data_IF_337593496732
#
_entry.id   IF_337593496732
#
_cell.length_a   1.000
_cell.length_b   1.000
_cell.length_c   1.000
_cell.angle_alpha   90.00
_cell.angle_beta   90.00
_cell.angle_gamma   90.00
#
_symmetry.space_group_name_H-M   'P 1'
#
loop_
_entity.id
_entity.type
_entity.pdbx_description
1 polymer ?
#
# COMPACT_ATOMS: atom_id res chain seq x y z
N UNK A 1 -8.90 -9.90 -3.86
CA UNK A 1 -8.35 -11.06 -4.40
C UNK A 1 -7.55 -12.12 -3.57
N UNK A 2 -7.51 -13.51 -3.91
CA UNK A 2 -6.75 -14.18 -3.46
C UNK A 2 -5.31 -14.64 -3.98
N UNK A 3 -4.93 -14.72 -2.99
CA UNK A 3 -3.17 -14.60 -3.79
C UNK A 3 -2.82 -15.69 -4.44
N UNK A 4 -3.81 -16.91 -4.10
CA UNK A 4 -3.29 -18.46 -4.45
C UNK A 4 -3.82 -18.39 -6.04
N UNK A 5 -4.22 -17.76 -6.47
CA UNK A 5 -4.82 -17.82 -7.66
C UNK A 5 -4.21 -17.28 -8.54
N UNK A 6 -2.93 -16.33 -8.47
CA UNK A 6 -1.94 -15.62 -9.00
C UNK A 6 -1.05 -16.37 -9.75
N UNK A 7 -1.11 -16.47 -10.80
CA UNK A 7 -0.26 -17.50 -11.98
C UNK A 7 1.27 -17.31 -11.59
N UNK A 8 2.10 -18.15 -11.99
CA UNK A 8 3.63 -18.30 -11.84
C UNK A 8 4.60 -16.92 -12.14
N UNK A 9 4.08 -16.16 -13.26
CA UNK A 9 4.77 -15.41 -13.51
C UNK A 9 4.56 -14.32 -13.15
N UNK A 10 3.30 -14.21 -12.03
CA UNK A 10 3.06 -12.60 -11.58
C UNK A 10 2.88 -12.82 -9.76
N UNK A 11 2.50 -14.21 -9.43
CA UNK A 11 2.61 -14.45 -8.04
C UNK A 11 3.58 -14.09 -7.18
N UNK A 12 4.59 -13.96 -7.09
CA UNK A 12 5.52 -13.69 -6.64
C UNK A 12 5.55 -12.12 -5.88
N UNK A 13 5.26 -11.29 -7.22
CA UNK A 13 4.94 -9.29 -6.78
C UNK A 13 3.55 -9.15 -6.57
N UNK A 14 2.62 -10.10 -7.45
CA UNK A 14 1.32 -9.62 -6.82
C UNK A 14 1.26 -10.46 -5.26
N UNK A 15 1.43 -11.23 -4.85
CA UNK A 15 1.60 -11.97 -3.31
C UNK A 15 2.32 -10.43 -2.39
N UNK A 16 3.22 -10.28 -2.58
CA UNK A 16 4.13 -9.26 -1.84
C UNK A 16 2.88 -8.48 -1.51
N UNK A 17 2.17 -7.62 -2.86
CA UNK A 17 1.45 -6.39 -2.88
C UNK A 17 0.45 -6.48 -1.64
N UNK A 18 -0.35 -7.90 -2.31
CA UNK A 18 -1.53 -8.57 -1.32
C UNK A 18 -0.99 -8.75 0.17
N UNK A 19 -0.07 -9.29 0.57
CA UNK A 19 0.82 -9.45 1.45
C UNK A 19 0.40 -8.33 2.49
N UNK A 20 1.17 -7.06 1.78
CA UNK A 20 1.14 -5.42 2.40
C UNK A 20 -0.37 -5.17 2.45
N UNK A 21 -0.74 -5.28 2.01
CA UNK A 21 -2.58 -4.74 2.04
C UNK A 21 -3.06 -5.38 3.21
N UNK A 22 -3.28 -6.94 3.61
CA UNK A 22 -3.66 -7.79 4.38
C UNK A 22 -3.00 -6.96 5.79
N UNK A 23 -1.78 -6.98 5.68
CA UNK A 23 -0.91 -6.11 6.88
C UNK A 23 -1.66 -4.82 7.17
N UNK A 24 -1.77 -3.65 6.37
CA UNK A 24 -2.18 -2.32 6.28
C UNK A 24 -3.81 -2.61 7.23
N UNK A 25 -4.80 -3.41 6.21
CA UNK A 25 -5.90 -4.09 7.12
C UNK A 25 -6.18 -3.88 8.46
N UNK A 26 -5.04 -4.97 8.91
CA UNK A 26 -4.92 -6.02 9.76
C UNK A 26 -4.57 -4.55 10.83
N UNK A 27 -3.88 -3.69 10.97
CA UNK A 27 -3.42 -2.58 11.80
C UNK A 27 -4.62 -1.98 11.90
N UNK A 28 -5.31 -1.44 10.56
CA UNK A 28 -6.61 -0.32 11.14
C UNK A 28 -7.54 -0.82 11.76
N UNK A 29 -7.76 -2.50 11.31
CA UNK A 29 -8.91 -3.04 13.02
C UNK A 29 -7.99 -3.26 13.98
N UNK A 30 -7.13 -3.42 14.45
CA UNK A 30 -6.48 -3.65 15.64
C UNK A 30 -6.42 -2.16 16.09
N UNK A 31 -5.95 -0.97 15.41
CA UNK A 31 -6.43 0.29 16.21
C UNK A 31 -7.41 0.29 16.35
N UNK A 32 -8.43 0.08 15.75
CA UNK A 32 -10.33 0.21 16.35
C UNK A 32 -10.17 -0.61 17.34
N UNK A 33 -9.91 -1.29 18.03
CA UNK A 33 -9.95 -2.43 18.97
C UNK A 33 -8.95 -2.39 20.54
N UNK A 34 -8.06 -1.11 20.19
CA UNK A 34 -6.59 -0.78 21.07
C UNK A 34 -7.91 0.48 22.15
N UNK A 35 -7.45 0.02 23.32
CA UNK A 35 -8.02 0.92 24.09
C UNK A 35 -6.66 2.11 24.85
N UNK A 36 -5.42 1.25 24.61
CA UNK A 36 -4.24 2.25 24.94
C UNK A 36 -3.66 3.14 23.64
N UNK A 37 -3.42 4.57 24.13
CA UNK A 37 -2.78 5.21 23.56
C UNK A 37 -1.71 5.02 23.28
N UNK A 38 -0.81 3.94 23.78
CA UNK A 38 0.68 3.89 23.54
C UNK A 38 0.75 3.06 22.56
N UNK A 39 -0.19 1.68 22.55
CA UNK A 39 -0.41 1.27 21.43
C UNK A 39 -1.22 1.55 20.37
N UNK A 40 -2.35 2.40 20.82
CA UNK A 40 -2.53 3.04 18.95
C UNK A 40 -1.44 3.45 18.65
N UNK A 41 -0.56 4.79 19.37
CA UNK A 41 0.72 5.08 18.96
C UNK A 41 1.47 4.18 17.69
N UNK A 42 1.60 3.08 18.57
CA UNK A 42 2.43 2.15 17.87
C UNK A 42 1.93 1.86 16.53
N UNK A 43 0.77 1.30 16.78
CA UNK A 43 0.04 0.81 15.47
C UNK A 43 0.21 1.92 14.13
N UNK A 44 -0.69 3.37 14.95
CA UNK A 44 -0.21 4.05 13.61
C UNK A 44 1.11 4.60 13.13
N UNK A 45 2.17 4.60 14.02
CA UNK A 45 3.31 4.04 13.43
C UNK A 45 3.70 2.92 12.44
N UNK A 46 3.76 2.19 12.77
CA UNK A 46 3.84 1.15 11.85
C UNK A 46 2.85 1.16 10.53
N UNK A 47 1.72 1.50 10.73
CA UNK A 47 0.97 1.93 9.53
C UNK A 47 1.02 2.91 8.51
N UNK A 48 1.71 3.82 8.96
CA UNK A 48 2.52 5.17 8.27
C UNK A 48 3.91 4.76 7.69
N UNK A 49 4.69 3.75 8.28
CA UNK A 49 5.68 3.27 7.71
C UNK A 49 5.71 2.06 6.80
N UNK A 50 4.38 1.48 7.18
CA UNK A 50 4.29 0.22 6.21
C UNK A 50 3.65 0.70 4.53
N UNK A 51 2.70 1.37 4.50
CA UNK A 51 2.12 2.32 4.02
C UNK A 51 3.28 3.17 2.82
N UNK A 52 3.93 3.62 3.53
CA UNK A 52 5.43 4.60 3.28
C UNK A 52 5.80 3.36 1.93
N UNK A 53 6.02 2.40 2.85
CA UNK A 53 7.11 1.51 1.87
C UNK A 53 6.35 1.16 0.39
N UNK A 54 5.48 0.39 1.10
CA UNK A 54 4.39 -0.11 -0.31
C UNK A 54 4.17 0.92 -1.16
N UNK A 55 3.65 2.08 -0.85
CA UNK A 55 3.24 3.20 -2.11
C UNK A 55 4.79 3.33 -2.70
N UNK A 56 5.63 3.32 -2.18
CA UNK A 56 7.24 3.49 -2.52
C UNK A 56 7.48 2.11 -3.74
N UNK A 57 6.94 0.93 -3.54
CA UNK A 57 7.36 -0.20 -4.41
C UNK A 57 6.44 -0.04 -5.46
N UNK A 58 5.37 0.59 -5.40
CA UNK A 58 4.56 0.45 -6.30
C UNK A 58 4.38 1.35 -7.44
N UNK A 59 5.61 2.60 -6.98
CA UNK A 59 5.53 4.14 -7.76
C UNK A 59 6.71 4.00 -8.52
N UNK A 60 7.62 3.28 -7.80
CA UNK A 60 8.62 3.28 -8.20
C UNK A 60 9.15 2.10 -9.17
N UNK A 61 8.36 0.63 -9.31
CA UNK A 61 8.05 0.00 -9.84
C UNK A 61 7.52 -0.45 -10.38
N UNK A 62 6.27 -0.86 -10.28
CA UNK A 62 5.42 -1.66 -10.44
C UNK A 62 4.13 -0.92 -11.68
N UNK A 63 3.66 0.69 -11.17
CA UNK A 63 2.68 1.52 -12.12
C UNK A 63 3.85 1.95 -13.40
N UNK A 64 5.29 1.61 -13.40
CA UNK A 64 5.88 2.51 -14.84
C UNK A 64 6.31 1.08 -15.42
N UNK A 65 6.17 0.03 -14.69
CA UNK A 65 6.65 -1.01 -15.74
C UNK A 65 4.74 -1.71 -16.36
N UNK A 66 3.89 -1.53 -15.39
CA UNK A 66 2.44 -1.47 -15.98
C UNK A 66 2.17 -0.51 -17.32
N UNK A 67 2.42 0.62 -16.63
CA UNK A 67 2.26 1.72 -18.18
C UNK A 67 2.95 1.72 -19.29
N UNK A 68 3.96 0.99 -19.00
CA UNK A 68 5.38 0.42 -20.23
C UNK A 68 4.55 -0.58 -21.02
N UNK A 69 4.10 -1.20 -20.46
CA UNK A 69 3.64 -2.85 -20.80
C UNK A 69 2.33 -2.56 -21.69
N UNK A 70 1.53 -1.98 -20.98
CA UNK A 70 0.27 -1.43 -22.09
C UNK A 70 -0.85 -0.24 -21.28
N UNK A 71 -0.46 1.16 -21.96
CA UNK A 71 -0.83 2.67 -20.63
C UNK A 71 -2.22 2.77 -21.47
N UNK A 72 -2.54 2.00 -22.49
CA UNK A 72 -4.41 1.69 -23.12
C UNK A 72 -5.42 0.64 -22.08
N UNK A 73 -4.47 0.00 -21.69
CA UNK A 73 -5.15 -0.97 -20.86
C UNK A 73 -5.04 -0.68 -18.99
N UNK A 74 -4.16 0.03 -18.91
CA UNK A 74 -3.96 0.54 -16.98
C UNK A 74 -3.89 1.58 -16.91
N UNK A 75 -3.19 2.87 -17.46
CA UNK A 75 -2.95 3.81 -17.38
C UNK A 75 -4.24 4.24 -16.83
N UNK A 76 -5.38 4.64 -16.60
CA UNK A 76 -6.71 5.38 -15.94
C UNK A 76 -6.93 4.87 -14.87
N UNK A 77 -6.39 3.50 -14.72
CA UNK A 77 -6.53 2.89 -13.32
C UNK A 77 -5.05 3.00 -12.52
N UNK A 78 -4.09 3.58 -12.83
CA UNK A 78 -2.59 4.04 -12.25
C UNK A 78 -2.85 5.14 -12.26
N UNK A 79 -3.35 6.19 -13.11
CA UNK A 79 -3.69 7.28 -13.09
C UNK A 79 -4.35 7.73 -11.70
N UNK A 80 -5.50 7.11 -11.17
CA UNK A 80 -6.52 7.03 -10.47
C UNK A 80 -5.28 6.70 -8.90
N UNK A 81 -5.15 5.43 -8.72
CA UNK A 81 -4.04 4.98 -7.90
C UNK A 81 -2.97 5.96 -7.56
N UNK A 82 -1.97 6.60 -8.50
CA UNK A 82 -1.77 7.82 -8.06
C UNK A 82 -1.98 8.85 -7.23
N UNK A 83 -3.47 9.78 -7.76
CA UNK A 83 -3.86 10.40 -7.23
C UNK A 83 -4.40 9.90 -5.27
N UNK A 84 -4.97 8.98 -5.88
CA UNK A 84 -5.02 8.34 -3.83
C UNK A 84 -4.17 7.91 -3.13
N UNK A 85 -2.97 7.39 -3.65
CA UNK A 85 -1.09 7.55 -2.77
C UNK A 85 -1.15 9.17 -2.72
N UNK A 86 -0.86 10.13 -2.71
CA UNK A 86 -1.27 11.36 -3.14
C UNK A 86 -1.88 11.95 -1.83
N UNK A 87 -2.94 11.55 -1.52
CA UNK A 87 -4.13 11.65 -0.14
C UNK A 87 -3.37 11.14 0.88
N UNK A 88 -3.31 9.70 0.59
CA UNK A 88 -2.71 8.93 1.61
C UNK A 88 -1.75 9.21 2.36
N UNK A 89 -0.27 10.13 1.47
CA UNK A 89 0.90 10.59 1.92
C UNK A 89 0.32 12.12 2.36
N UNK A 90 -0.25 12.34 1.88
CA UNK A 90 -0.52 13.88 3.03
C UNK A 90 -1.18 13.51 4.47
N UNK A 91 -2.07 12.45 4.68
CA UNK A 91 -2.68 12.10 5.90
C UNK A 91 -1.43 11.27 6.55
N UNK A 92 -0.30 10.56 5.97
CA UNK A 92 0.45 10.06 6.47
C UNK A 92 1.44 10.65 7.57
N UNK A 93 1.91 12.28 6.37
CA UNK A 93 2.46 13.40 6.70
C UNK A 93 1.72 14.08 8.48
N UNK A 94 0.44 14.13 8.13
CA UNK A 94 -0.54 14.82 9.39
C UNK A 94 0.17 14.61 10.62
N UNK A 95 -0.35 12.78 10.61
CA UNK A 95 -0.31 11.65 11.62
C UNK A 95 1.18 11.57 12.21
N UNK A 96 2.59 12.10 11.31
CA UNK A 96 3.39 12.08 11.72
C UNK A 96 4.43 13.14 12.26
N UNK A 97 2.98 14.27 12.23
CA UNK A 97 3.56 15.54 12.90
C UNK A 97 2.56 16.10 14.17
N UNK A 98 1.55 14.85 14.25
CA UNK A 98 0.41 14.97 15.38
C UNK A 98 1.04 14.42 16.60
N UNK A 99 0.60 14.17 18.02
CA UNK A 99 1.02 13.21 19.11
C UNK A 99 -0.60 12.92 18.66
N UNK A 100 -0.56 11.49 19.75
CA UNK A 100 -1.80 10.41 20.00
C UNK A 100 -2.60 11.54 20.79
N UNK A 101 -2.14 12.39 21.38
CA UNK A 101 -3.45 13.16 22.44
C UNK A 101 -4.20 14.32 21.48
N UNK A 102 -3.52 14.79 20.31
CA UNK A 102 -4.54 15.84 19.40
C UNK A 102 -5.73 15.32 19.13
N UNK A 103 -6.93 16.14 19.08
CA UNK A 103 -8.09 15.91 19.10
C UNK A 103 -8.49 15.36 18.08
N UNK A 104 -7.75 15.63 16.71
CA UNK A 104 -7.99 14.95 15.35
C UNK A 104 -7.43 13.55 15.28
N UNK A 105 -6.39 13.28 15.77
CA UNK A 105 -5.53 12.39 15.99
C UNK A 105 -5.94 10.59 15.23
N UNK A 106 -7.29 10.48 15.71
CA UNK A 106 -8.01 9.42 15.44
C UNK A 106 -9.09 9.20 14.20
N UNK A 107 -9.18 10.81 14.07
CA UNK A 107 -10.02 11.16 12.49
C UNK A 107 -9.22 10.98 11.49
N UNK A 108 -7.93 11.53 11.63
CA UNK A 108 -6.87 11.10 10.41
C UNK A 108 -6.77 9.68 10.33
N UNK A 109 -6.73 9.17 11.18
CA UNK A 109 -6.35 7.35 10.95
C UNK A 109 -7.75 6.79 9.88
N UNK A 110 -8.21 6.96 11.19
CA UNK A 110 -9.79 6.71 10.19
C UNK A 110 -9.99 7.01 9.04
N UNK A 111 -10.09 8.27 8.53
CA UNK A 111 -9.85 8.42 7.24
C UNK A 111 -8.50 7.83 6.16
N UNK A 112 -7.79 7.54 6.98
CA UNK A 112 -6.48 7.21 6.04
C UNK A 112 -6.88 5.76 5.86
N UNK A 113 -7.17 4.79 6.75
CA UNK A 113 -7.86 3.43 6.68
C UNK A 113 -9.18 3.74 5.25
N UNK A 114 -9.85 4.49 5.44
CA UNK A 114 -10.76 4.27 4.69
C UNK A 114 -10.24 4.73 3.26
N UNK A 115 -9.39 5.44 2.77
CA UNK A 115 -9.04 5.77 1.73
C UNK A 115 -8.04 4.79 0.61
N UNK A 116 -7.47 3.97 2.38
CA UNK A 116 -6.51 2.98 1.96
C UNK A 116 -6.83 1.65 1.78
N UNK A 117 -8.39 1.42 2.05
CA UNK A 117 -9.24 0.29 1.94
C UNK A 117 -10.21 0.42 0.71
N UNK A 118 -10.50 1.78 0.43
CA UNK A 118 -11.06 1.67 -0.96
C UNK A 118 -9.78 1.62 -2.20
N UNK A 119 -8.55 2.07 -2.31
CA UNK A 119 -7.56 2.00 -2.83
C UNK A 119 -7.16 0.24 -3.38
N UNK A 120 -6.84 -0.77 -2.09
CA UNK A 120 -6.84 -1.97 -2.11
C UNK A 120 -7.87 -2.54 -2.94
N UNK A 121 -9.21 -2.13 -2.79
CA UNK A 121 -10.13 -2.81 -3.38
C UNK A 121 -9.96 -2.42 -5.22
N UNK A 122 -10.01 -1.39 -5.82
CA UNK A 122 -9.42 -1.33 -6.62
C UNK A 122 -8.41 -1.74 -7.93
N UNK A 123 -7.67 -1.83 -6.70
CA UNK A 123 -6.08 -2.68 -7.27
C UNK A 123 -6.80 -4.14 -7.34
N UNK A 124 -7.68 -4.94 -6.02
CA UNK A 124 -7.48 -6.05 -5.77
C UNK A 124 -8.80 -6.73 -6.59
N UNK A 125 -9.73 -5.92 -7.12
CA UNK A 125 -11.02 -6.15 -8.03
C UNK A 125 -10.81 -5.46 -9.16
N UNK A 126 -9.73 -4.86 -9.79
CA UNK A 126 -9.80 -4.35 -11.24
C UNK A 126 -8.40 -4.63 -11.81
N UNK A 127 -6.98 -3.65 -11.18
CA UNK A 127 -5.91 -3.96 -12.21
C UNK A 127 -5.18 -5.38 -11.39
N UNK A 128 -5.17 -5.67 -10.77
CA UNK A 128 -4.58 -6.99 -10.27
C UNK A 128 -5.84 -8.20 -11.40
N UNK A 129 -6.45 -8.43 -11.72
CA UNK A 129 -6.88 -9.06 -12.19
C UNK A 129 -6.80 -8.71 -13.89
N UNK A 130 -6.49 -7.55 -14.09
CA UNK A 130 -6.79 -7.43 -15.73
C UNK A 130 -5.28 -7.37 -16.01
N UNK A 131 -4.01 -7.17 -14.53
CA UNK A 131 -2.64 -7.78 -15.17
C UNK A 131 -2.34 -9.07 -15.34
N UNK A 132 -3.31 -10.05 -14.64
CA UNK A 132 -3.60 -11.39 -15.07
C UNK A 132 -3.61 -12.03 -16.19
N UNK A 133 -5.08 -11.28 -16.87
CA UNK A 133 -5.64 -11.62 -18.03
C UNK A 133 -4.89 -11.24 -18.64
N UNK A 134 -4.27 -9.76 -19.30
CA UNK A 134 -3.28 -9.78 -20.02
C UNK A 134 -1.83 -10.34 -19.80
N UNK A 135 -1.49 -11.28 -19.05
CA UNK A 135 -0.30 -11.92 -18.65
C UNK A 135 0.35 -11.41 -18.78
N UNK A 136 0.80 -10.14 -17.84
CA UNK A 136 1.62 -9.26 -17.92
C UNK A 136 3.17 -10.55 -17.03
N UNK A 137 4.23 -10.47 -17.79
CA UNK A 137 4.80 -11.04 -16.54
C UNK A 137 5.98 -9.66 -15.56
N UNK A 138 5.76 -10.24 -14.41
CA UNK A 138 6.18 -9.38 -13.56
C UNK A 138 7.80 -9.94 -12.37
N UNK A 139 8.35 -11.60 -13.03
CA UNK A 139 9.11 -12.12 -12.47
C UNK A 139 10.53 -10.71 -12.31
N UNK A 140 10.62 -10.23 -13.55
CA UNK A 140 11.54 -8.87 -13.40
C UNK A 140 11.47 -8.26 -12.40
N UNK A 141 10.86 -7.62 -11.59
CA UNK A 141 10.17 -6.93 -11.12
C UNK A 141 10.51 -7.18 -9.04
N UNK A 142 9.95 -8.46 -8.92
CA UNK A 142 10.15 -9.34 -7.51
C UNK A 142 11.36 -8.58 -6.68
N UNK A 143 12.66 -8.63 -7.53
CA UNK A 143 14.20 -8.26 -6.68
C UNK A 143 14.13 -7.12 -6.57
N UNK A 144 13.71 -6.00 -7.59
CA UNK A 144 13.62 -4.48 -7.20
C UNK A 144 13.06 -4.08 -6.28
N UNK A 145 11.65 -5.17 -6.18
CA UNK A 145 10.70 -4.44 -5.41
C UNK A 145 11.07 -4.66 -3.86
N UNK A 146 11.53 -6.10 -3.43
CA UNK A 146 11.50 -6.63 -2.49
C UNK A 146 13.15 -5.66 -1.81
N UNK A 147 14.26 -4.69 -2.58
CA UNK A 147 15.15 -4.36 -2.25
C UNK A 147 14.77 -3.15 -1.58
N UNK A 148 14.08 -2.08 -2.66
CA UNK A 148 13.38 -0.82 -2.25
C UNK A 148 12.26 -1.14 -1.10
N UNK A 149 11.41 -2.12 -1.10
CA UNK A 149 10.22 -2.28 0.38
C UNK A 149 11.65 -2.39 1.38
N UNK A 150 12.90 -3.55 1.57
CA UNK A 150 13.52 -3.33 2.81
C UNK A 150 14.22 -2.32 2.88
N UNK A 151 14.47 -1.48 2.11
CA UNK A 151 15.55 0.11 2.15
C UNK A 151 14.48 1.03 2.79
N UNK A 152 12.78 1.02 2.25
CA UNK A 152 12.12 1.93 3.05
C UNK A 152 11.78 1.69 4.15
N UNK A 153 11.53 0.28 4.73
CA UNK A 153 11.59 -0.07 6.11
C UNK A 153 12.10 0.15 7.16
N UNK A 154 13.90 -0.12 6.75
CA UNK A 154 14.77 0.17 7.50
C UNK A 154 14.97 2.15 7.52
N UNK A 155 14.79 2.62 6.86
CA UNK A 155 15.13 3.73 7.48
C UNK A 155 14.17 4.47 7.77
N UNK A 156 12.63 3.97 8.28
CA UNK A 156 11.99 4.34 8.75
C UNK A 156 12.18 3.96 10.13
N UNK A 157 12.59 2.65 10.15
CA UNK A 157 12.55 2.17 11.41
C UNK A 157 14.03 2.84 12.05
N UNK A 158 14.65 3.86 11.40
CA UNK A 158 15.99 4.40 12.34
C UNK A 158 15.60 6.15 12.30
N UNK A 159 14.71 6.28 12.52
CA UNK A 159 13.96 7.79 12.27
C UNK A 159 13.10 7.83 13.38
#
# INVERSE_FOLDING_TARGET
>A
MNKSHAPAAQKGVLGMLIDDHREAQRLFKEFKSAKDPARQEEIVRHACTALTAHTKIEEEHFYPFLRDADADAFGSLLDEATVEHASAKDLIAQLEAMKPADDLYEAHFTVLGEYTNHHIKEEEDELFPKVIDKAIDLRGLEKPMEDTRREAMSAKASA
#
